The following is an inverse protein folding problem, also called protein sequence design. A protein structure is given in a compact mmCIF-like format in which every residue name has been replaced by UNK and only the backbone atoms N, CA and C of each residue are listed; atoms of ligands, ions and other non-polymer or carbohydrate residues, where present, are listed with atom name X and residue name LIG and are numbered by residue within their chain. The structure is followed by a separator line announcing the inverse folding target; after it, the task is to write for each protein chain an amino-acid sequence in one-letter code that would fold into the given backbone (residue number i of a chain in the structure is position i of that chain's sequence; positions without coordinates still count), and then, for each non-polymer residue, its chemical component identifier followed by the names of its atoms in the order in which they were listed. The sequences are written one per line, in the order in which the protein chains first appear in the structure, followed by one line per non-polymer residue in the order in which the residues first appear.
data_IF_266389643592
#
_entry.id   IF_266389643592
#
_cell.length_a   1.000
_cell.length_b   1.000
_cell.length_c   1.000
_cell.angle_alpha   90.00
_cell.angle_beta   90.00
_cell.angle_gamma   90.00
#
_symmetry.space_group_name_H-M   'P 1'
#
loop_
_entity.id
_entity.type
_entity.pdbx_description
1 polymer ?
#
# COMPACT_ATOMS: atom_id res chain seq x y z
N UNK A 1 -75.42 -20.01 -12.16
CA UNK A 1 -74.80 -19.86 -10.33
C UNK A 1 -73.51 -20.41 -11.42
N UNK A 2 -72.84 -18.86 -10.91
CA UNK A 2 -71.46 -19.28 -10.17
C UNK A 2 -70.62 -19.50 -10.79
N UNK A 3 -69.75 -18.57 -11.15
CA UNK A 3 -67.89 -18.32 -11.62
C UNK A 3 -67.56 -16.94 -10.91
N UNK A 4 -67.21 -16.29 -10.01
CA UNK A 4 -67.10 -15.10 -10.27
C UNK A 4 -66.46 -14.67 -8.79
N UNK A 5 -65.90 -15.56 -8.06
CA UNK A 5 -65.54 -15.47 -6.62
C UNK A 5 -63.85 -16.16 -6.95
N UNK A 6 -63.04 -16.54 -8.18
CA UNK A 6 -61.79 -16.46 -7.98
C UNK A 6 -60.51 -15.98 -8.16
N UNK A 7 -60.44 -14.22 -8.01
CA UNK A 7 -59.85 -13.63 -8.09
C UNK A 7 -59.54 -12.01 -7.43
N UNK A 8 -59.38 -12.34 -5.96
CA UNK A 8 -59.29 -11.07 -5.17
C UNK A 8 -58.48 -11.13 -4.02
N UNK A 9 -57.85 -12.18 -4.41
CA UNK A 9 -57.40 -12.57 -2.76
C UNK A 9 -55.27 -12.77 -3.20
N UNK A 10 -55.16 -13.06 -4.44
CA UNK A 10 -53.51 -13.39 -5.25
C UNK A 10 -53.10 -11.65 -5.22
N UNK A 11 -53.85 -10.63 -5.49
CA UNK A 11 -53.06 -9.48 -5.24
C UNK A 11 -52.52 -8.89 -4.15
N UNK A 12 -52.66 -9.15 -3.09
CA UNK A 12 -52.85 -8.32 -1.77
C UNK A 12 -51.54 -9.26 -1.17
N UNK A 13 -51.60 -10.37 -0.89
CA UNK A 13 -50.39 -11.04 -0.64
C UNK A 13 -49.11 -11.07 -1.59
N UNK A 14 -49.01 -11.09 -2.28
CA UNK A 14 -48.15 -10.00 -3.23
C UNK A 14 -47.75 -8.71 -2.86
N UNK A 15 -48.01 -7.83 -2.70
CA UNK A 15 -47.51 -6.63 -2.16
C UNK A 15 -47.46 -6.58 -1.01
N UNK A 16 -47.84 -7.44 0.15
CA UNK A 16 -47.17 -7.77 1.45
C UNK A 16 -45.69 -8.19 1.74
N UNK A 17 -45.44 -9.16 0.34
CA UNK A 17 -44.02 -10.14 0.21
C UNK A 17 -43.30 -9.00 -0.48
N UNK A 18 -43.51 -8.69 -1.15
CA UNK A 18 -42.98 -7.23 -1.91
C UNK A 18 -42.39 -6.26 -0.76
N UNK A 19 -42.89 -5.88 -0.13
CA UNK A 19 -43.41 -4.78 1.18
C UNK A 19 -42.08 -5.40 2.06
N UNK A 20 -42.45 -6.84 2.62
CA UNK A 20 -41.10 -7.37 3.28
C UNK A 20 -40.20 -7.60 2.82
N UNK A 21 -39.71 -8.20 1.16
CA UNK A 21 -38.81 -8.38 0.53
C UNK A 21 -38.03 -6.74 0.47
N UNK A 22 -38.65 -5.78 0.09
CA UNK A 22 -38.76 -4.30 0.13
C UNK A 22 -38.03 -3.43 1.24
N UNK A 23 -38.43 -4.20 2.45
CA UNK A 23 -37.89 -3.52 3.95
C UNK A 23 -36.79 -4.52 4.02
N UNK A 24 -36.86 -5.92 3.46
CA UNK A 24 -35.39 -6.71 4.15
C UNK A 24 -33.88 -6.07 2.96
N UNK A 25 -34.57 -5.76 1.83
CA UNK A 25 -33.24 -5.27 0.52
C UNK A 25 -33.10 -3.55 1.15
N UNK A 26 -33.77 -2.82 1.57
CA UNK A 26 -33.50 -1.22 2.32
C UNK A 26 -32.70 -2.27 3.78
N UNK A 27 -33.08 -2.91 4.41
CA UNK A 27 -32.03 -3.01 5.72
C UNK A 27 -30.97 -3.77 5.29
N UNK A 28 -31.37 -4.21 4.54
CA UNK A 28 -29.60 -5.51 3.84
C UNK A 28 -28.74 -4.27 3.03
N UNK A 29 -29.76 -3.30 2.26
CA UNK A 29 -28.59 -2.22 1.34
C UNK A 29 -27.94 -1.03 2.65
N UNK A 30 -28.54 -1.22 3.56
CA UNK A 30 -28.22 -0.48 5.16
C UNK A 30 -27.17 -0.82 5.68
N UNK A 31 -27.39 -2.22 6.04
CA UNK A 31 -26.00 -3.20 6.18
C UNK A 31 -24.83 -3.06 5.40
N UNK A 32 -25.16 -3.59 4.25
CA UNK A 32 -23.76 -3.06 2.94
C UNK A 32 -23.26 -2.10 3.17
N UNK A 33 -23.74 -0.67 3.00
CA UNK A 33 -23.76 0.59 3.21
C UNK A 33 -22.56 0.72 4.49
N UNK A 34 -23.25 0.14 5.53
CA UNK A 34 -22.40 0.15 6.82
C UNK A 34 -20.72 -0.48 6.50
N UNK A 35 -20.83 -1.89 5.87
CA UNK A 35 -20.56 -2.10 6.05
C UNK A 35 -18.79 -1.99 5.08
N UNK A 36 -19.46 -1.30 3.98
CA UNK A 36 -18.52 -0.96 2.76
C UNK A 36 -17.83 0.64 3.75
N UNK A 37 -18.82 1.18 4.76
CA UNK A 37 -18.41 2.39 5.37
C UNK A 37 -16.96 2.01 6.05
N UNK A 38 -17.21 0.56 6.97
CA UNK A 38 -16.32 0.62 7.77
C UNK A 38 -15.20 0.08 7.25
N UNK A 39 -15.15 -0.65 5.67
CA UNK A 39 -14.24 -1.12 4.74
C UNK A 39 -13.29 0.09 4.71
N UNK A 40 -13.94 1.21 3.91
CA UNK A 40 -13.21 2.15 3.98
C UNK A 40 -12.40 3.23 5.26
N UNK A 41 -12.93 3.07 6.15
CA UNK A 41 -12.80 3.06 7.14
C UNK A 41 -11.11 2.72 7.91
N UNK A 42 -11.33 0.92 7.59
CA UNK A 42 -9.84 0.61 7.46
C UNK A 42 -8.88 0.58 6.67
N UNK A 43 -9.34 0.63 5.61
CA UNK A 43 -8.04 1.16 4.31
C UNK A 43 -7.66 2.39 4.73
N UNK A 44 -8.47 3.85 5.05
CA UNK A 44 -7.64 4.57 5.73
C UNK A 44 -6.61 4.34 6.96
N UNK A 45 -7.11 3.86 7.51
CA UNK A 45 -6.72 3.58 8.72
C UNK A 45 -5.41 2.68 8.31
N UNK A 46 -5.47 1.75 7.55
CA UNK A 46 -4.02 1.08 7.29
C UNK A 46 -2.69 1.94 6.91
N UNK A 47 -3.91 3.10 6.08
CA UNK A 47 -2.69 4.15 5.28
C UNK A 47 -2.07 4.85 6.16
N UNK A 48 -2.69 5.31 7.56
CA UNK A 48 -2.39 5.81 8.29
C UNK A 48 -1.50 5.26 9.20
N UNK A 49 -1.44 3.82 9.42
CA UNK A 49 -0.78 2.96 9.97
C UNK A 49 0.29 3.19 9.11
N UNK A 50 0.62 3.13 8.13
CA UNK A 50 1.79 2.87 7.45
C UNK A 50 2.81 4.49 7.06
N UNK A 51 2.07 5.11 7.75
CA UNK A 51 2.49 6.61 7.38
C UNK A 51 3.68 6.95 8.75
N UNK A 52 3.30 6.24 10.00
CA UNK A 52 4.24 5.99 11.24
C UNK A 52 5.52 5.45 10.91
N UNK A 53 5.18 4.04 10.29
CA UNK A 53 6.31 3.13 9.55
C UNK A 53 6.81 4.10 8.38
N UNK A 54 6.80 5.28 7.80
CA UNK A 54 7.85 5.77 7.27
C UNK A 54 8.61 6.20 7.22
N UNK A 55 8.14 7.18 8.73
CA UNK A 55 8.72 8.30 9.08
C UNK A 55 9.55 7.42 9.69
N UNK A 56 9.34 6.70 10.58
CA UNK A 56 10.79 5.79 11.30
C UNK A 56 11.81 5.15 9.98
N UNK A 57 11.15 5.26 8.77
CA UNK A 57 12.15 4.19 7.94
C UNK A 57 12.96 5.54 7.91
N UNK A 58 12.78 6.61 7.55
CA UNK A 58 13.33 7.50 7.00
C UNK A 58 14.34 8.17 8.16
N UNK A 59 13.68 7.87 9.13
CA UNK A 59 15.01 8.63 10.36
C UNK A 59 15.94 7.68 10.01
N UNK A 60 15.54 6.16 10.51
CA UNK A 60 16.43 5.13 10.27
C UNK A 60 17.65 5.26 9.24
N UNK A 61 16.86 5.56 8.01
CA UNK A 61 17.79 5.86 6.78
C UNK A 61 18.80 7.02 6.84
N UNK A 62 18.42 7.87 7.16
CA UNK A 62 19.28 9.43 7.70
C UNK A 62 19.94 8.85 8.58
N UNK A 63 20.21 8.43 9.48
CA UNK A 63 21.13 7.68 10.94
C UNK A 63 22.29 6.67 10.22
N UNK A 64 21.49 5.69 9.30
CA UNK A 64 22.43 4.92 8.29
C UNK A 64 23.40 5.63 7.25
N UNK A 65 22.83 6.68 7.05
CA UNK A 65 23.54 7.16 5.60
C UNK A 65 24.65 8.01 6.49
N UNK A 66 24.20 8.51 7.63
CA UNK A 66 25.33 9.52 8.51
C UNK A 66 26.16 8.02 8.92
N UNK A 67 26.22 7.03 9.03
CA UNK A 67 26.97 6.03 9.84
C UNK A 67 28.18 5.51 8.63
N UNK A 68 26.91 4.98 7.11
CA UNK A 68 27.96 5.01 5.98
C UNK A 68 28.99 6.26 5.48
N UNK A 69 28.65 7.37 5.61
CA UNK A 69 29.51 8.41 5.50
C UNK A 69 30.95 8.32 6.38
N UNK A 70 30.55 7.96 7.47
CA UNK A 70 31.81 7.51 8.56
C UNK A 70 32.97 6.32 8.03
N UNK A 71 31.90 5.02 7.48
CA UNK A 71 32.77 3.95 6.92
C UNK A 71 33.16 4.47 5.99
N UNK A 72 32.94 5.26 4.58
CA UNK A 72 33.72 5.59 3.83
C UNK A 72 34.61 6.38 3.95
N UNK A 73 34.92 7.63 5.18
CA UNK A 73 36.42 7.91 5.11
C UNK A 73 37.13 6.68 6.28
N UNK A 74 36.58 6.04 6.89
CA UNK A 74 37.67 5.03 7.65
C UNK A 74 38.36 3.93 6.20
N UNK A 75 37.16 3.87 5.32
CA UNK A 75 37.78 2.97 4.28
C UNK A 75 38.70 3.57 3.65
N UNK A 76 39.04 4.59 3.14
CA UNK A 76 39.88 5.80 2.44
C UNK A 76 40.74 5.31 3.20
N UNK A 77 41.27 5.91 4.78
CA UNK A 77 42.08 5.95 5.48
C UNK A 77 43.22 4.65 5.86
N UNK A 78 42.00 3.65 5.62
CA UNK A 78 42.37 2.36 5.42
C UNK A 78 43.47 2.51 3.66
N UNK A 79 42.76 2.06 2.86
CA UNK A 79 42.96 2.34 1.75
C UNK A 79 44.33 3.28 1.29
N UNK A 80 44.45 3.78 2.23
CA UNK A 80 45.91 4.86 2.23
C UNK A 80 46.91 4.37 2.76
N UNK A 81 46.77 3.35 3.25
CA UNK A 81 48.36 2.89 3.67
C UNK A 81 48.69 1.99 2.62
N UNK A 82 47.73 1.69 1.50
CA UNK A 82 48.32 0.78 0.13
C UNK A 82 48.79 1.64 -0.61
N UNK A 83 48.04 2.87 -0.99
CA UNK A 83 47.95 3.25 -2.32
C UNK A 83 47.82 5.21 -1.99
N UNK A 84 48.27 5.85 -3.03
CA UNK A 84 48.19 7.44 -2.64
C UNK A 84 46.35 7.77 -2.87
N UNK A 85 46.26 8.60 -1.67
CA UNK A 85 44.73 9.47 -1.52
C UNK A 85 43.82 9.24 -2.55
N UNK A 86 44.55 10.01 -3.64
CA UNK A 86 43.43 9.98 -4.98
C UNK A 86 43.09 9.00 -5.35
N UNK A 87 43.67 8.04 -5.69
CA UNK A 87 43.43 6.46 -6.00
C UNK A 87 42.48 5.85 -5.19
N UNK A 88 42.68 6.18 -3.91
CA UNK A 88 42.14 5.16 -2.63
C UNK A 88 40.70 5.40 -2.60
N UNK A 89 40.49 6.91 -3.17
CA UNK A 89 38.92 7.92 -2.69
C UNK A 89 38.58 7.67 -4.28
N UNK A 90 39.22 7.68 -5.60
CA UNK A 90 38.80 7.17 -6.84
C UNK A 90 38.12 5.35 -6.75
N UNK A 91 39.01 4.50 -5.80
CA UNK A 91 37.94 3.47 -6.31
C UNK A 91 37.30 2.81 -5.87
N UNK A 92 37.12 3.72 -3.92
CA UNK A 92 36.34 3.71 -3.22
C UNK A 92 35.29 4.16 -3.78
N UNK A 93 35.29 5.38 -4.16
CA UNK A 93 33.56 6.04 -4.63
C UNK A 93 33.15 5.32 -5.96
N UNK A 94 34.17 4.37 -7.06
CA UNK A 94 33.81 3.39 -7.99
C UNK A 94 32.62 2.78 -7.66
N UNK A 95 33.60 1.90 -6.54
CA UNK A 95 33.08 0.86 -5.93
C UNK A 95 31.30 1.20 -5.73
N UNK A 96 31.24 1.83 -4.65
CA UNK A 96 29.68 3.05 -3.79
C UNK A 96 29.33 2.92 -4.95
N UNK A 97 29.66 4.04 -6.29
CA UNK A 97 28.28 3.99 -7.43
C UNK A 97 28.10 2.76 -7.94
N UNK A 98 28.49 1.87 -8.11
CA UNK A 98 28.37 0.74 -8.74
C UNK A 98 27.19 -0.09 -7.90
N UNK A 99 27.40 -0.37 -6.62
CA UNK A 99 26.35 -0.93 -5.35
C UNK A 99 25.49 0.09 -5.29
N UNK A 100 25.74 1.52 -4.96
CA UNK A 100 24.22 2.14 -5.18
C UNK A 100 23.28 2.24 -6.69
N UNK A 101 24.70 1.77 -7.82
CA UNK A 101 23.34 2.24 -9.06
C UNK A 101 23.48 0.51 -9.41
N UNK A 102 23.62 -0.54 -8.62
CA UNK A 102 22.59 -1.88 -8.91
C UNK A 102 21.69 -1.49 -7.55
N UNK A 103 21.21 -0.48 -6.75
CA UNK A 103 19.90 -1.12 -6.05
C UNK A 103 18.98 -0.28 -6.40
N UNK A 104 19.71 0.86 -7.04
CA UNK A 104 18.40 1.87 -7.79
C UNK A 104 18.36 0.96 -8.69
N UNK A 105 18.60 0.42 -9.43
CA UNK A 105 18.41 0.31 -10.96
C UNK A 105 17.46 -1.01 -10.52
N UNK A 106 17.45 -1.67 -9.34
CA UNK A 106 16.96 -2.70 -8.85
C UNK A 106 15.11 -2.04 -8.25
N UNK A 107 15.43 -1.18 -7.45
CA UNK A 107 14.33 -0.14 -7.00
C UNK A 107 13.47 0.27 -8.59
N UNK A 108 14.01 1.12 -9.11
CA UNK A 108 13.66 1.11 -10.13
C UNK A 108 12.75 0.33 -11.34
N UNK A 109 13.21 -1.07 -11.30
CA UNK A 109 12.88 -1.89 -11.67
C UNK A 109 11.32 -2.11 -11.63
N UNK A 110 11.49 -2.47 -9.97
CA UNK A 110 10.59 -2.86 -8.91
C UNK A 110 9.01 -2.03 -9.66
N UNK A 111 9.31 -0.29 -9.24
CA UNK A 111 8.32 0.39 -9.53
C UNK A 111 8.36 0.55 -10.72
N UNK A 112 8.86 0.45 -11.29
CA UNK A 112 8.66 0.53 -13.23
C UNK A 112 7.45 -0.88 -13.37
N UNK A 113 7.95 -1.79 -12.94
CA UNK A 113 6.62 -3.08 -13.02
C UNK A 113 5.53 -2.77 -11.96
N UNK A 114 5.18 -2.57 -11.40
CA UNK A 114 4.13 -1.89 -10.47
C UNK A 114 3.42 -1.05 -11.20
N UNK A 115 4.22 0.28 -11.76
CA UNK A 115 3.11 0.73 -12.55
C UNK A 115 2.92 0.78 -13.92
N UNK A 116 3.37 -0.68 -14.36
CA UNK A 116 2.41 -1.49 -15.61
C UNK A 116 1.35 -2.18 -15.30
N UNK A 117 1.26 -2.75 -14.31
CA UNK A 117 0.71 -3.66 -13.96
C UNK A 117 -1.00 -3.26 -13.30
N UNK A 118 -0.83 -1.85 -13.59
CA UNK A 118 -2.02 -0.78 -13.04
C UNK A 118 -2.53 -0.64 -14.31
#
# INVERSE_FOLDING_TARGET
MNNKLVNRDNITQRDSFSELLGQLANNSATVVHDEIELMIQGIREKMTAGRNGVITVMIGAGIGFAAFMCLCVVLIIWLTSYMALIMASLVTGAALTILGGMIAFIGYRKLKKSMHNT
#
